data_IF_250712584498
#
_entry.id   IF_250712584498
#
_cell.length_a   1.000
_cell.length_b   1.000
_cell.length_c   1.000
_cell.angle_alpha   90.00
_cell.angle_beta   90.00
_cell.angle_gamma   90.00
#
_symmetry.space_group_name_H-M   'P 1'
#
loop_
_entity.id
_entity.type
_entity.pdbx_description
1 polymer ?
#
# COMPACT_ATOMS: atom_id res chain seq x y z
N UNK A 1 17.13 42.68 2.56
CA UNK A 1 18.48 41.69 3.62
C UNK A 1 17.98 40.65 2.78
N UNK A 2 18.97 39.99 2.51
CA UNK A 2 18.98 38.60 1.83
C UNK A 2 18.90 37.48 2.74
N UNK A 3 18.38 36.62 1.97
CA UNK A 3 17.70 35.01 3.04
C UNK A 3 19.35 33.94 3.45
N UNK A 4 19.15 33.69 4.69
CA UNK A 4 19.95 32.63 5.39
C UNK A 4 19.45 31.66 4.63
N UNK A 5 20.74 31.29 3.55
CA UNK A 5 21.18 29.89 2.92
C UNK A 5 21.87 28.76 4.58
N UNK A 6 20.46 27.93 4.38
CA UNK A 6 21.24 26.62 5.55
C UNK A 6 22.05 25.25 3.85
N UNK A 7 23.11 24.68 4.50
CA UNK A 7 23.89 24.49 4.41
C UNK A 7 23.68 22.98 4.08
N UNK A 8 23.61 22.39 3.11
CA UNK A 8 23.26 20.47 3.02
C UNK A 8 25.05 20.27 3.36
N UNK A 9 25.20 18.93 3.39
CA UNK A 9 26.65 18.60 4.10
C UNK A 9 26.93 17.15 3.20
N UNK A 10 26.82 17.58 2.00
CA UNK A 10 27.14 16.15 1.00
C UNK A 10 27.86 17.25 -0.50
N UNK A 11 28.91 17.44 -0.34
CA UNK A 11 29.81 18.12 -1.29
C UNK A 11 30.54 17.21 -2.49
N UNK A 12 30.52 16.75 -3.52
CA UNK A 12 31.12 16.14 -4.35
C UNK A 12 32.59 16.91 -4.79
N UNK A 13 33.61 16.21 -4.82
CA UNK A 13 34.46 17.07 -5.50
C UNK A 13 35.42 16.85 -6.08
N UNK A 14 35.92 16.85 -7.94
CA UNK A 14 36.38 16.54 -8.51
C UNK A 14 38.00 16.11 -8.53
N UNK A 15 38.18 15.03 -9.42
CA UNK A 15 39.56 14.28 -9.90
C UNK A 15 40.65 15.29 -9.23
N UNK A 16 41.74 14.33 -8.56
CA UNK A 16 42.87 14.54 -8.63
C UNK A 16 43.70 13.48 -9.38
N UNK A 17 44.43 13.55 -10.82
CA UNK A 17 45.17 13.00 -11.47
C UNK A 17 46.75 12.70 -10.93
N UNK A 18 47.29 11.50 -11.22
CA UNK A 18 47.95 10.61 -10.23
C UNK A 18 49.19 11.07 -11.80
N UNK A 19 50.93 11.57 -11.46
CA UNK A 19 51.76 11.65 -11.77
C UNK A 19 52.92 10.62 -11.94
N UNK A 20 53.20 10.00 -12.85
CA UNK A 20 53.77 9.61 -12.54
C UNK A 20 55.81 9.81 -12.18
N UNK A 21 56.24 9.16 -11.28
CA UNK A 21 57.86 9.06 -11.18
C UNK A 21 58.21 7.91 -10.59
N UNK A 22 59.42 7.70 -11.46
CA UNK A 22 60.51 6.40 -11.34
C UNK A 22 61.73 6.82 -10.43
N UNK A 23 61.48 5.54 -10.06
CA UNK A 23 63.38 6.08 -8.99
C UNK A 23 64.42 5.72 -9.75
N UNK A 24 65.62 6.37 -9.80
CA UNK A 24 66.79 6.10 -10.33
C UNK A 24 67.63 5.81 -9.41
N UNK A 25 68.42 4.20 -9.70
CA UNK A 25 69.92 3.64 -8.84
C UNK A 25 70.87 4.59 -9.30
N UNK A 26 71.08 4.62 -7.78
CA UNK A 26 73.09 5.33 -7.84
C UNK A 26 73.84 3.75 -7.22
N UNK A 27 74.69 4.16 -8.30
CA UNK A 27 76.44 3.39 -7.85
C UNK A 27 77.25 3.73 -6.16
N UNK A 28 78.00 3.34 -5.63
CA UNK A 28 78.86 1.68 -5.81
C UNK A 28 79.86 1.55 -5.06
N UNK A 29 80.56 0.69 -5.27
CA UNK A 29 81.76 0.47 -4.78
C UNK A 29 82.28 -0.35 -3.27
N UNK A 30 83.07 -0.84 -3.02
CA UNK A 30 83.66 -2.27 -3.49
C UNK A 30 84.94 -2.46 -1.72
N UNK A 31 85.32 -4.24 -2.31
CA UNK A 31 86.45 -4.22 -1.50
C UNK A 31 86.54 -5.73 -0.76
N UNK A 32 87.49 -6.53 -1.01
CA UNK A 32 87.79 -7.82 -1.47
C UNK A 32 87.88 -9.42 -0.50
N UNK A 33 87.97 -10.43 -1.16
CA UNK A 33 87.92 -11.67 -0.66
C UNK A 33 89.88 -11.92 -0.68
N UNK A 34 89.85 -12.74 0.33
CA UNK A 34 91.70 -13.20 0.82
C UNK A 34 91.17 -15.08 0.41
N UNK A 35 92.16 -15.69 -0.32
CA UNK A 35 92.76 -17.03 -0.54
C UNK A 35 93.29 -17.53 0.67
N UNK A 36 92.81 -18.97 0.77
CA UNK A 36 93.94 -20.28 0.97
C UNK A 36 92.72 -21.02 2.48
N UNK A 37 93.27 -22.70 1.72
CA UNK A 37 93.69 -23.59 2.71
C UNK A 37 92.40 -24.74 2.62
N UNK A 38 92.64 -25.77 2.01
CA UNK A 38 93.07 -27.20 2.61
C UNK A 38 91.99 -28.18 2.85
N UNK A 39 91.98 -29.19 2.38
CA UNK A 39 90.99 -30.28 2.85
C UNK A 39 91.70 -31.02 3.71
N UNK A 40 91.06 -32.15 4.19
CA UNK A 40 90.58 -33.28 4.31
C UNK A 40 89.39 -34.13 5.14
N UNK A 41 88.19 -34.64 4.76
CA UNK A 41 87.77 -35.71 5.48
C UNK A 41 86.23 -35.85 6.61
N UNK A 42 85.60 -36.37 5.93
CA UNK A 42 84.60 -36.92 6.84
C UNK A 42 83.15 -37.09 6.22
N UNK A 43 82.71 -38.19 6.19
CA UNK A 43 81.55 -38.73 5.70
C UNK A 43 79.72 -37.98 6.10
N UNK A 44 78.92 -37.89 5.25
CA UNK A 44 77.86 -37.94 5.64
C UNK A 44 76.46 -38.03 4.44
N UNK A 45 75.65 -38.89 4.97
CA UNK A 45 74.69 -40.04 3.97
C UNK A 45 74.31 -39.04 2.93
N UNK A 46 73.58 -40.08 2.20
CA UNK A 46 73.11 -39.52 0.31
C UNK A 46 71.96 -39.02 1.08
N UNK A 47 71.46 -37.66 0.28
CA UNK A 47 70.30 -37.10 0.67
C UNK A 47 68.70 -37.75 -0.45
N UNK A 48 67.80 -38.26 -0.32
CA UNK A 48 67.47 -38.15 -1.53
C UNK A 48 66.78 -37.62 -2.13
N UNK A 49 66.75 -37.31 -3.37
CA UNK A 49 66.21 -36.49 -4.38
C UNK A 49 65.06 -35.84 -3.98
N UNK A 50 64.42 -35.28 -3.36
CA UNK A 50 63.15 -34.81 -3.54
C UNK A 50 62.40 -34.39 -4.86
N UNK A 51 61.56 -35.17 -5.16
CA UNK A 51 60.91 -34.91 -6.44
C UNK A 51 59.86 -33.57 -6.26
N UNK A 52 60.23 -32.52 -7.21
CA UNK A 52 59.06 -32.01 -7.11
C UNK A 52 58.10 -31.76 -7.28
N UNK A 53 56.81 -31.97 -7.50
CA UNK A 53 55.90 -31.94 -7.96
C UNK A 53 55.56 -31.18 -9.42
N UNK A 54 54.81 -32.21 -10.33
CA UNK A 54 55.16 -31.56 -11.30
C UNK A 54 53.98 -30.26 -11.31
N UNK A 55 53.97 -29.34 -12.40
CA UNK A 55 53.55 -27.83 -12.25
C UNK A 55 52.35 -28.21 -12.44
N UNK A 56 51.85 -29.41 -13.07
CA UNK A 56 50.30 -29.30 -13.09
C UNK A 56 49.73 -29.53 -11.69
N UNK A 57 50.37 -30.14 -10.50
CA UNK A 57 49.61 -30.00 -9.48
C UNK A 57 49.40 -28.35 -8.98
N UNK A 58 50.42 -27.82 -9.21
CA UNK A 58 50.18 -26.14 -8.91
C UNK A 58 48.96 -25.53 -9.27
N UNK A 59 48.92 -25.94 -11.10
CA UNK A 59 47.60 -25.55 -11.46
C UNK A 59 46.33 -26.27 -10.70
N UNK A 60 46.10 -27.48 -10.59
CA UNK A 60 45.20 -28.22 -10.20
C UNK A 60 44.95 -27.44 -8.46
N UNK A 61 45.64 -26.85 -7.62
CA UNK A 61 45.47 -26.34 -6.73
C UNK A 61 45.05 -25.41 -6.87
N UNK A 62 45.99 -24.37 -7.80
CA UNK A 62 45.30 -22.82 -7.98
C UNK A 62 43.75 -22.67 -8.88
N UNK A 63 43.57 -24.07 -9.28
CA UNK A 63 42.45 -23.93 -10.04
C UNK A 63 40.78 -24.28 -9.10
N UNK A 64 41.25 -25.90 -8.08
CA UNK A 64 40.75 -25.45 -6.88
C UNK A 64 40.57 -24.48 -6.13
N UNK A 65 41.85 -23.96 -5.72
CA UNK A 65 41.51 -22.88 -5.11
C UNK A 65 40.26 -21.54 -5.50
N UNK A 66 40.51 -21.06 -6.65
CA UNK A 66 39.42 -20.40 -7.65
C UNK A 66 38.22 -20.52 -7.76
N UNK A 67 37.87 -22.25 -7.95
CA UNK A 67 36.46 -22.63 -7.83
C UNK A 67 35.96 -22.57 -6.31
N UNK A 68 36.85 -23.14 -5.33
CA UNK A 68 36.40 -23.10 -3.69
C UNK A 68 36.03 -21.51 -3.73
N UNK A 69 37.24 -20.71 -3.35
CA UNK A 69 36.86 -19.24 -3.28
C UNK A 69 35.86 -18.30 -3.83
N UNK A 70 35.91 -18.34 -5.60
CA UNK A 70 35.34 -18.03 -6.42
C UNK A 70 34.04 -18.36 -6.60
N UNK A 71 33.72 -19.18 -6.71
CA UNK A 71 32.45 -19.64 -7.37
C UNK A 71 31.44 -20.43 -6.22
N UNK A 72 31.82 -21.26 -5.30
CA UNK A 72 31.49 -21.95 -4.29
C UNK A 72 31.07 -21.33 -2.89
N UNK A 73 32.03 -20.33 -2.57
CA UNK A 73 31.84 -19.40 -1.85
C UNK A 73 31.83 -18.10 -1.97
N UNK A 74 31.51 -17.62 -3.46
CA UNK A 74 31.08 -16.31 -3.55
C UNK A 74 32.12 -14.92 -3.64
N UNK A 75 33.70 -14.94 -3.50
CA UNK A 75 34.35 -14.32 -3.33
C UNK A 75 33.97 -13.42 -4.80
N UNK A 76 33.40 -12.11 -4.04
CA UNK A 76 33.23 -11.06 -5.61
C UNK A 76 31.60 -10.53 -5.69
N UNK A 77 31.30 -11.55 -4.95
CA UNK A 77 29.88 -11.04 -5.47
C UNK A 77 29.70 -9.98 -4.29
N UNK A 78 29.38 -9.17 -4.90
CA UNK A 78 28.93 -7.60 -3.82
C UNK A 78 27.43 -8.03 -3.67
N UNK A 79 27.18 -8.57 -2.54
CA UNK A 79 25.99 -8.74 -1.57
C UNK A 79 25.77 -6.75 -1.26
N UNK A 80 25.45 -6.10 -2.29
CA UNK A 80 24.44 -5.18 -2.27
C UNK A 80 23.57 -5.27 -0.93
N UNK A 81 23.65 -4.79 0.19
CA UNK A 81 22.56 -4.77 1.78
C UNK A 81 21.55 -4.40 1.10
N UNK A 82 20.44 -5.02 1.68
CA UNK A 82 19.04 -5.05 0.95
C UNK A 82 18.94 -2.84 1.51
N UNK A 83 17.99 -2.10 0.45
CA UNK A 83 18.62 -0.85 0.80
C UNK A 83 18.02 -0.87 2.23
N UNK A 84 17.80 0.64 2.85
CA UNK A 84 17.10 0.66 4.23
C UNK A 84 15.55 0.44 3.85
N UNK A 85 14.71 0.74 5.00
CA UNK A 85 13.47 0.96 4.84
C UNK A 85 13.12 2.07 3.89
N UNK A 86 12.02 1.38 2.97
CA UNK A 86 11.54 2.40 2.69
C UNK A 86 12.64 3.23 1.39
N UNK A 87 13.41 2.61 0.80
CA UNK A 87 14.35 3.02 -0.35
C UNK A 87 13.86 2.18 -1.60
N UNK A 88 12.70 1.98 -2.11
CA UNK A 88 11.83 1.45 -3.45
C UNK A 88 12.84 2.38 -4.81
N UNK A 89 14.03 1.39 -5.27
CA UNK A 89 14.15 1.53 -6.61
C UNK A 89 13.29 1.47 -8.11
N UNK A 90 12.80 2.28 -8.63
CA UNK A 90 11.47 2.45 -8.95
C UNK A 90 11.52 1.10 -9.93
N UNK A 91 10.53 0.43 -10.17
CA UNK A 91 10.31 -0.88 -11.09
C UNK A 91 11.28 -1.96 -10.80
N UNK A 92 12.03 -2.05 -9.72
CA UNK A 92 12.86 -3.07 -8.88
C UNK A 92 12.68 -3.60 -8.49
N UNK A 93 12.77 -5.09 -8.33
CA UNK A 93 12.09 -6.37 -7.36
C UNK A 93 13.25 -5.93 -5.94
N UNK A 94 12.58 -6.11 -5.07
CA UNK A 94 13.05 -5.65 -3.63
C UNK A 94 14.20 -7.17 -2.99
N UNK A 95 13.75 -8.44 -4.33
CA UNK A 95 14.83 -9.15 -4.25
C UNK A 95 14.86 -10.03 -2.78
N UNK A 96 13.30 -9.89 -1.98
CA UNK A 96 12.80 -10.11 -0.37
C UNK A 96 12.42 -11.38 -0.81
N UNK A 97 11.90 -12.47 0.14
CA UNK A 97 10.96 -13.84 -0.14
C UNK A 97 9.88 -13.24 0.50
N UNK A 98 8.67 -13.94 -0.33
CA UNK A 98 7.58 -13.49 0.34
C UNK A 98 7.44 -13.84 1.69
N UNK A 99 6.68 -13.10 2.74
CA UNK A 99 6.04 -13.62 3.86
C UNK A 99 4.90 -13.95 4.11
N UNK A 100 4.20 -13.80 3.10
CA UNK A 100 2.02 -13.82 2.67
C UNK A 100 2.56 -14.98 1.38
N UNK A 101 1.61 -15.39 2.49
CA UNK A 101 0.30 -15.94 1.38
C UNK A 101 -0.55 -16.16 1.24
N UNK A 102 -1.48 -16.34 -0.62
CA UNK A 102 -2.61 -15.25 -0.86
C UNK A 102 -3.67 -16.24 -0.44
N UNK A 103 -4.67 -16.11 -0.18
CA UNK A 103 -6.16 -17.20 -0.58
C UNK A 103 -6.51 -17.00 -1.61
N UNK A 104 -7.66 -17.53 -2.49
CA UNK A 104 -8.47 -17.14 -3.57
C UNK A 104 -9.41 -15.71 -2.91
N UNK A 105 -9.88 -15.49 -1.84
CA UNK A 105 -10.85 -14.94 -0.99
C UNK A 105 -9.47 -12.92 -0.80
N UNK A 106 -8.39 -13.06 -1.50
CA UNK A 106 -7.33 -12.14 -1.24
C UNK A 106 -7.08 -11.89 0.27
N UNK A 107 -7.33 -12.97 1.41
CA UNK A 107 -6.83 -12.84 3.03
C UNK A 107 -5.45 -13.81 2.60
N UNK A 108 -4.38 -12.43 3.41
CA UNK A 108 -3.37 -12.88 3.48
C UNK A 108 -2.70 -13.97 4.65
N UNK A 109 -2.19 -14.45 4.73
CA UNK A 109 -1.61 -15.54 6.01
C UNK A 109 -0.30 -15.25 5.87
N UNK A 110 0.30 -15.72 6.98
CA UNK A 110 1.91 -15.65 7.25
C UNK A 110 2.27 -17.14 6.82
N UNK A 111 3.63 -17.24 5.44
CA UNK A 111 3.85 -18.40 4.81
C UNK A 111 4.92 -18.83 6.02
N UNK A 112 4.75 -20.42 6.45
CA UNK A 112 5.81 -20.70 7.59
C UNK A 112 5.37 -22.64 7.15
N UNK A 113 6.73 -23.19 7.64
CA UNK A 113 7.97 -22.48 8.15
C UNK A 113 9.10 -22.27 7.34
N UNK A 114 9.62 -21.27 7.57
CA UNK A 114 11.23 -20.72 6.90
C UNK A 114 12.20 -21.78 6.87
N UNK A 115 12.68 -22.02 5.97
CA UNK A 115 13.97 -23.21 5.52
C UNK A 115 14.77 -22.34 7.35
N UNK A 116 15.60 -24.11 7.90
CA UNK A 116 16.07 -23.80 8.53
C UNK A 116 17.44 -23.02 8.30
N UNK A 117 17.87 -22.22 9.39
CA UNK A 117 18.57 -21.13 9.05
C UNK A 117 18.42 -20.21 8.09
N UNK A 118 17.53 -19.58 7.73
CA UNK A 118 16.54 -18.54 7.77
C UNK A 118 16.03 -17.65 8.66
N UNK A 119 16.08 -16.12 8.55
CA UNK A 119 15.61 -15.70 9.14
C UNK A 119 13.80 -15.17 8.46
N UNK A 120 13.08 -15.49 8.88
CA UNK A 120 11.64 -14.92 8.35
C UNK A 120 11.71 -13.41 7.86
N UNK A 121 11.15 -13.19 7.06
CA UNK A 121 10.50 -11.60 6.18
C UNK A 121 9.90 -11.18 6.87
N UNK A 122 9.76 -9.75 7.30
CA UNK A 122 8.17 -9.34 8.04
C UNK A 122 7.75 -9.00 6.81
N UNK A 123 6.29 -9.31 7.16
CA UNK A 123 5.22 -9.18 6.29
C UNK A 123 5.01 -8.06 5.40
N UNK A 124 5.56 -7.14 6.65
CA UNK A 124 5.18 -5.24 6.16
C UNK A 124 6.06 -5.01 5.27
N UNK A 125 7.45 -5.73 4.44
CA UNK A 125 7.52 -5.23 3.44
C UNK A 125 7.13 -5.45 2.45
N UNK A 126 6.63 -6.70 2.16
CA UNK A 126 5.73 -7.26 0.63
C UNK A 126 4.77 -6.30 0.99
N UNK A 127 3.92 -6.04 2.12
CA UNK A 127 2.34 -4.77 2.19
C UNK A 127 2.92 -4.25 1.68
N UNK A 128 4.11 -2.92 2.07
CA UNK A 128 4.41 -1.96 1.24
C UNK A 128 5.00 -1.78 -0.25
N UNK A 129 5.36 -2.92 -0.37
CA UNK A 129 5.58 -3.17 -2.00
C UNK A 129 4.56 -3.15 -3.07
N UNK A 130 3.28 -4.33 -2.45
CA UNK A 130 2.10 -4.11 -3.12
C UNK A 130 1.44 -2.62 -3.14
N UNK A 131 1.39 -2.09 -1.93
CA UNK A 131 0.60 -0.89 -1.67
C UNK A 131 1.51 0.47 -2.78
N UNK A 132 2.45 0.20 -2.89
CA UNK A 132 3.33 1.20 -3.93
C UNK A 132 3.26 0.82 -5.52
N UNK A 133 3.15 -0.38 -5.49
CA UNK A 133 2.56 -0.56 -6.66
C UNK A 133 1.65 -0.58 -7.41
N UNK A 134 0.35 -0.72 -6.36
CA UNK A 134 -1.17 -0.23 -5.89
C UNK A 134 -1.54 1.36 -6.07
N UNK A 135 -0.56 1.98 -5.80
CA UNK A 135 -0.67 3.41 -5.93
C UNK A 135 -0.42 4.13 -7.56
N UNK A 136 1.19 3.03 -7.71
CA UNK A 136 1.90 3.82 -9.35
C UNK A 136 0.40 3.12 -10.37
N UNK A 137 0.15 2.28 -10.32
CA UNK A 137 -0.52 1.32 -11.17
C UNK A 137 -1.87 2.72 -10.68
N UNK A 138 -2.48 2.63 -10.23
CA UNK A 138 -3.61 3.64 -10.19
C UNK A 138 -3.77 4.98 -10.33
N UNK A 139 -2.34 5.62 -10.19
CA UNK A 139 -2.23 6.73 -10.62
C UNK A 139 -2.34 6.96 -11.98
N UNK A 140 -0.85 5.74 -12.54
CA UNK A 140 -0.73 5.57 -14.22
C UNK A 140 -2.26 5.93 -15.04
N UNK A 141 -3.19 4.71 -14.60
CA UNK A 141 -4.17 4.64 -15.42
C UNK A 141 -5.32 5.71 -14.93
N UNK A 142 -4.75 6.56 -14.52
CA UNK A 142 -6.25 7.98 -14.17
C UNK A 142 -6.42 9.07 -16.07
N UNK A 143 -7.62 9.21 -16.25
CA UNK A 143 -7.86 9.47 -17.22
C UNK A 143 -7.72 11.27 -17.45
N UNK A 144 -7.07 11.46 -18.56
CA UNK A 144 -6.83 12.70 -19.14
C UNK A 144 -7.42 13.63 -19.69
N UNK A 145 -8.44 12.74 -20.36
CA UNK A 145 -9.43 13.47 -21.16
C UNK A 145 -10.90 13.26 -20.52
N UNK A 146 -11.50 14.14 -20.94
CA UNK A 146 -13.14 13.89 -20.55
C UNK A 146 -13.74 12.77 -20.83
N UNK A 147 -13.33 12.74 -22.30
CA UNK A 147 -14.56 11.16 -23.07
C UNK A 147 -13.62 9.86 -22.32
N UNK A 148 -12.18 9.86 -21.43
CA UNK A 148 -11.87 8.91 -21.39
C UNK A 148 -11.91 8.79 -19.69
N UNK A 149 -12.81 9.68 -19.33
CA UNK A 149 -13.38 10.01 -17.46
C UNK A 149 -14.67 9.34 -17.83
N UNK A 150 -15.57 9.47 -18.69
CA UNK A 150 -16.82 9.36 -18.92
C UNK A 150 -16.77 8.12 -19.55
N UNK A 151 -15.53 7.39 -19.83
CA UNK A 151 -15.88 5.78 -20.14
C UNK A 151 -15.46 5.51 -18.99
N UNK A 152 -14.39 5.66 -18.48
CA UNK A 152 -14.02 4.75 -17.05
C UNK A 152 -15.07 4.86 -15.87
N UNK A 153 -15.94 6.22 -15.88
CA UNK A 153 -16.72 6.13 -14.84
C UNK A 153 -18.40 5.24 -15.13
N UNK A 154 -18.32 5.25 -17.00
CA UNK A 154 -19.51 3.87 -17.27
C UNK A 154 -19.09 2.55 -17.17
N UNK A 155 -17.86 2.66 -17.23
CA UNK A 155 -17.37 1.00 -17.26
C UNK A 155 -17.39 1.05 -15.51
N UNK A 156 -16.79 1.53 -15.12
CA UNK A 156 -16.84 1.43 -13.37
C UNK A 156 -18.10 1.45 -12.66
N UNK A 157 -19.31 1.89 -13.07
CA UNK A 157 -20.48 2.57 -12.16
C UNK A 157 -21.73 2.14 -12.57
N UNK A 158 -21.69 1.66 -13.88
CA UNK A 158 -22.54 0.86 -15.25
C UNK A 158 -23.53 2.22 -15.05
N UNK A 159 -23.40 3.54 -14.94
CA UNK A 159 -24.19 4.62 -15.30
C UNK A 159 -23.81 5.37 -16.07
N UNK A 160 -24.50 6.59 -16.54
CA UNK A 160 -24.00 8.17 -17.03
C UNK A 160 -23.51 8.99 -16.25
N UNK A 161 -22.38 9.64 -15.80
CA UNK A 161 -21.80 10.66 -15.55
C UNK A 161 -23.29 11.68 -14.89
N UNK A 162 -23.30 11.92 -13.84
CA UNK A 162 -24.10 13.48 -13.28
C UNK A 162 -23.94 14.32 -14.05
N UNK A 163 -24.81 15.23 -14.38
CA UNK A 163 -24.75 16.88 -14.89
C UNK A 163 -23.74 17.46 -14.62
N UNK A 164 -23.25 18.25 -15.29
CA UNK A 164 -22.12 19.63 -14.73
C UNK A 164 -20.38 18.30 -14.38
N UNK A 165 -20.92 16.97 -14.79
CA UNK A 165 -19.15 16.23 -14.94
C UNK A 165 -18.14 16.58 -15.91
N UNK A 166 -18.59 17.06 -16.63
CA UNK A 166 -17.89 18.26 -17.50
C UNK A 166 -16.60 19.21 -17.04
N UNK A 167 -17.83 20.40 -16.09
CA UNK A 167 -17.40 21.23 -15.03
C UNK A 167 -16.45 20.44 -14.45
N UNK A 168 -16.90 19.36 -13.63
CA UNK A 168 -16.01 19.15 -12.66
C UNK A 168 -14.52 18.57 -13.21
N UNK A 169 -14.74 17.64 -14.16
CA UNK A 169 -13.18 17.47 -15.34
C UNK A 169 -12.62 18.61 -15.39
N UNK A 170 -13.08 19.57 -15.66
CA UNK A 170 -12.63 21.19 -16.06
C UNK A 170 -12.21 21.53 -14.82
N UNK A 171 -12.29 21.59 -13.81
CA UNK A 171 -11.79 21.21 -11.98
C UNK A 171 -11.15 20.64 -11.84
N UNK A 172 -10.95 19.43 -11.99
CA UNK A 172 -9.64 18.58 -11.59
C UNK A 172 -8.62 19.14 -13.09
N UNK A 173 -8.56 19.28 -13.63
CA UNK A 173 -7.44 19.59 -14.95
C UNK A 173 -7.26 21.25 -14.61
N UNK A 174 -7.64 22.18 -13.95
CA UNK A 174 -7.41 23.50 -13.61
C UNK A 174 -6.67 23.29 -12.44
N UNK A 175 -6.96 22.86 -11.40
CA UNK A 175 -6.32 22.58 -9.63
C UNK A 175 -5.44 21.15 -9.83
N UNK A 176 -4.83 20.47 -10.66
CA UNK A 176 -4.27 19.40 -10.86
C UNK A 176 -4.41 18.29 -10.34
N UNK A 177 -5.62 18.09 -10.05
CA UNK A 177 -6.21 16.65 -9.22
C UNK A 177 -5.45 15.87 -10.10
N UNK A 178 -4.70 14.69 -9.10
CA UNK A 178 -4.27 13.44 -10.42
C UNK A 178 -5.35 12.02 -10.24
N UNK A 179 -5.99 12.13 -8.93
CA UNK A 179 -6.85 11.32 -8.76
C UNK A 179 -8.53 11.55 -9.20
N UNK A 180 -8.46 11.11 -10.16
CA UNK A 180 -9.95 11.35 -11.21
C UNK A 180 -10.64 10.57 -11.28
N UNK A 181 -10.38 9.28 -11.57
CA UNK A 181 -11.53 8.04 -11.63
C UNK A 181 -11.71 7.14 -9.80
N UNK A 182 -11.28 7.53 -8.76
CA UNK A 182 -11.55 6.90 -7.94
C UNK A 182 -12.53 7.52 -6.84
N UNK A 183 -13.39 7.19 -7.21
CA UNK A 183 -15.05 7.60 -6.40
C UNK A 183 -16.05 6.37 -5.99
N UNK A 184 -15.04 5.19 -5.81
CA UNK A 184 -15.66 3.89 -5.38
C UNK A 184 -16.17 3.93 -4.13
N UNK A 185 -15.75 4.72 -3.14
CA UNK A 185 -16.25 4.41 -2.22
C UNK A 185 -17.41 6.21 -1.57
N UNK A 186 -17.11 6.60 -2.80
CA UNK A 186 -18.69 7.47 -2.92
C UNK A 186 -19.89 6.99 -3.54
N UNK A 187 -19.37 6.40 -4.33
CA UNK A 187 -20.49 5.70 -5.10
C UNK A 187 -21.08 4.33 -4.60
N UNK A 188 -20.07 3.42 -3.86
CA UNK A 188 -20.49 2.51 -2.83
C UNK A 188 -21.63 3.03 -1.70
N UNK A 189 -21.37 4.20 -1.27
CA UNK A 189 -22.61 4.81 -0.38
C UNK A 189 -23.67 5.29 -1.19
N UNK A 190 -23.58 6.02 -2.18
CA UNK A 190 -24.88 6.64 -2.90
C UNK A 190 -25.80 5.45 -3.15
N UNK A 191 -24.82 4.60 -4.10
CA UNK A 191 -25.67 3.39 -5.10
C UNK A 191 -27.12 3.01 -4.42
N UNK A 192 -26.97 2.52 -3.25
CA UNK A 192 -27.96 1.94 -2.74
C UNK A 192 -29.08 2.47 -2.52
N UNK A 193 -29.21 4.04 -2.50
CA UNK A 193 -30.25 4.82 -2.70
C UNK A 193 -30.95 5.15 -3.84
N UNK A 194 -30.40 4.92 -4.99
CA UNK A 194 -30.43 4.91 -6.35
C UNK A 194 -32.11 3.40 -6.69
N UNK A 195 -32.14 2.57 -5.57
CA UNK A 195 -32.54 1.66 -5.79
C UNK A 195 -34.50 2.25 -5.08
N UNK A 196 -34.52 3.63 -4.30
CA UNK A 196 -35.41 3.98 -4.15
C UNK A 196 -36.40 5.19 -5.49
N UNK A 197 -37.42 4.70 -5.29
CA UNK A 197 -38.12 5.77 -5.66
C UNK A 197 -37.45 7.84 -5.66
N UNK A 198 -37.54 8.56 -6.75
CA UNK A 198 -37.26 9.76 -6.08
C UNK A 198 -38.11 10.55 -5.01
N UNK A 199 -39.39 10.65 -5.10
CA UNK A 199 -40.23 10.82 -4.26
C UNK A 199 -40.34 10.55 -2.99
N UNK A 200 -39.33 9.35 -2.53
CA UNK A 200 -39.50 8.68 -1.19
C UNK A 200 -38.12 9.02 -0.54
N UNK A 201 -36.35 9.17 -1.34
CA UNK A 201 -35.79 10.01 -1.28
C UNK A 201 -35.92 11.67 -0.59
N UNK A 202 -36.30 12.12 -1.48
CA UNK A 202 -37.18 13.79 -0.95
C UNK A 202 -37.31 13.96 0.28
N UNK A 203 -38.53 12.85 0.12
CA UNK A 203 -39.54 12.69 1.65
C UNK A 203 -38.70 12.67 2.75
N UNK A 204 -37.74 11.53 2.59
CA UNK A 204 -36.92 11.25 3.77
C UNK A 204 -35.96 11.78 4.18
N UNK A 205 -35.12 12.83 3.03
CA UNK A 205 -34.59 13.83 3.06
C UNK A 205 -35.00 15.31 3.79
N UNK A 206 -36.09 15.49 3.35
CA UNK A 206 -36.72 16.66 3.78
C UNK A 206 -37.04 16.12 5.29
N UNK A 207 -37.72 15.35 5.52
CA UNK A 207 -38.12 14.37 7.21
C UNK A 207 -36.72 14.69 7.99
N UNK A 208 -35.44 14.38 7.45
CA UNK A 208 -34.49 15.04 8.00
C UNK A 208 -33.87 16.53 8.40
N UNK A 209 -34.50 17.55 7.66
CA UNK A 209 -34.59 18.55 7.60
C UNK A 209 -35.00 19.02 8.90
N UNK A 210 -34.08 19.69 10.08
CA UNK A 210 -34.73 20.67 11.02
C UNK A 210 -35.15 19.48 11.97
N UNK A 211 -34.69 18.50 12.32
CA UNK A 211 -34.26 17.89 13.28
C UNK A 211 -33.43 18.54 14.61
N UNK A 212 -33.68 18.08 16.16
CA UNK A 212 -32.92 18.62 17.15
C UNK A 212 -31.85 18.20 16.82
N UNK A 213 -31.18 17.29 16.47
CA UNK A 213 -29.70 16.39 16.23
C UNK A 213 -28.99 16.50 14.76
N UNK A 214 -29.82 17.36 13.83
CA UNK A 214 -29.36 17.91 12.39
C UNK A 214 -28.98 19.21 12.55
N UNK A 215 -27.90 19.53 11.12
CA UNK A 215 -28.03 20.84 10.29
C UNK A 215 -28.19 20.15 8.83
N UNK A 216 -28.21 21.25 8.37
CA UNK A 216 -28.55 21.47 7.29
C UNK A 216 -27.93 22.62 6.33
N UNK A 217 -26.92 21.97 5.53
CA UNK A 217 -25.88 22.96 4.36
C UNK A 217 -26.72 23.29 3.04
N UNK A 218 -26.84 24.86 2.64
CA UNK A 218 -27.65 24.88 1.45
C UNK A 218 -26.45 25.59 0.96
N UNK A 219 -26.13 25.14 -0.50
CA UNK A 219 -24.79 24.76 -1.21
C UNK A 219 -25.49 25.12 -2.36
N UNK A 220 -24.91 26.56 -2.88
CA UNK A 220 -25.15 27.28 -4.00
C UNK A 220 -23.35 28.03 -4.63
N UNK A 221 -23.97 28.03 -5.79
CA UNK A 221 -22.82 29.08 -6.27
C UNK A 221 -22.65 30.27 -5.48
N UNK A 222 -24.07 31.16 -5.36
CA UNK A 222 -23.90 32.47 -5.09
C UNK A 222 -23.67 32.46 -3.34
N UNK A 223 -24.20 31.47 -3.06
CA UNK A 223 -24.50 31.02 -1.45
C UNK A 223 -24.11 29.90 -1.08
N UNK A 224 -22.89 29.65 0.21
CA UNK A 224 -23.35 28.47 0.79
C UNK A 224 -23.51 28.88 2.09
N UNK A 225 -24.64 27.80 2.57
CA UNK A 225 -25.18 28.36 4.01
C UNK A 225 -25.97 27.14 5.45
N UNK A 226 -26.06 27.63 6.26
CA UNK A 226 -26.39 26.63 7.31
C UNK A 226 -27.38 27.17 8.06
N UNK A 227 -28.26 25.91 8.03
CA UNK A 227 -29.37 26.24 8.96
C UNK A 227 -29.40 24.74 10.14
N UNK A 228 -31.04 24.26 10.79
CA UNK A 228 -30.72 23.98 11.62
C UNK A 228 -30.34 24.02 13.11
N UNK A 229 -30.48 23.37 14.10
CA UNK A 229 -30.50 23.20 15.84
C UNK A 229 -28.83 22.75 15.86
N UNK A 230 -28.38 21.89 15.05
CA UNK A 230 -26.89 21.42 15.00
C UNK A 230 -26.00 22.74 13.81
N UNK A 231 -26.43 23.58 13.63
CA UNK A 231 -25.84 24.53 12.42
C UNK A 231 -24.36 25.24 13.17
N UNK A 232 -24.89 26.17 14.29
CA UNK A 232 -23.54 26.39 15.11
C UNK A 232 -21.92 25.60 15.57
N UNK A 233 -22.12 24.36 15.23
CA UNK A 233 -21.33 23.14 16.03
C UNK A 233 -20.15 23.45 14.95
N UNK A 234 -18.65 23.07 15.49
CA UNK A 234 -17.67 23.52 14.68
C UNK A 234 -17.53 22.68 13.35
N UNK A 235 -18.46 21.27 13.52
CA UNK A 235 -18.50 20.41 12.31
C UNK A 235 -18.96 20.93 10.68
N UNK A 236 -20.08 21.47 11.00
CA UNK A 236 -21.10 21.96 10.14
C UNK A 236 -19.75 23.12 9.41
N UNK A 237 -19.90 24.00 10.26
CA UNK A 237 -18.79 24.94 10.23
C UNK A 237 -17.26 25.24 9.52
N UNK A 238 -17.01 24.03 9.45
CA UNK A 238 -16.08 23.24 8.87
C UNK A 238 -16.36 23.06 7.68
N UNK A 239 -17.62 22.28 7.30
CA UNK A 239 -18.01 21.68 6.10
C UNK A 239 -18.41 22.96 5.11
N UNK A 240 -18.88 23.83 5.85
CA UNK A 240 -19.60 25.27 5.14
C UNK A 240 -18.57 26.13 4.72
N UNK A 241 -17.30 25.71 5.36
CA UNK A 241 -16.16 26.72 4.77
C UNK A 241 -15.14 25.91 3.61
N UNK A 242 -15.24 24.71 3.85
CA UNK A 242 -14.78 23.54 2.97
C UNK A 242 -15.12 24.18 1.87
N UNK A 243 -16.45 23.76 1.68
CA UNK A 243 -17.32 24.23 0.49
C UNK A 243 -17.40 25.46 -0.08
N UNK A 244 -17.57 26.28 0.84
CA UNK A 244 -17.14 27.71 0.52
C UNK A 244 -16.14 28.15 -0.05
N UNK A 245 -14.93 27.36 -0.17
CA UNK A 245 -13.52 27.36 -0.98
C UNK A 245 -13.51 26.68 -2.45
N UNK A 246 -14.50 26.42 -2.73
CA UNK A 246 -14.70 25.60 -4.06
C UNK A 246 -15.85 26.37 -5.06
N UNK A 247 -16.88 27.09 -3.99
CA UNK A 247 -18.52 27.30 -4.78
C UNK A 247 -18.29 28.05 -5.93
N UNK A 248 -17.42 28.55 -6.71
CA UNK A 248 -17.53 29.71 -7.47
C UNK A 248 -16.71 28.71 -8.82
N UNK A 249 -16.00 27.38 -8.67
CA UNK A 249 -16.16 26.28 -9.70
C UNK A 249 -17.32 25.47 -9.73
N UNK A 250 -18.26 25.87 -8.78
CA UNK A 250 -19.73 25.09 -9.07
C UNK A 250 -20.51 25.09 -10.59
N UNK A 251 -21.34 24.20 -11.00
CA UNK A 251 -21.49 24.56 -12.17
C UNK A 251 -22.45 25.27 -12.11
N UNK A 252 -23.31 26.15 -13.18
CA UNK A 252 -24.25 27.38 -12.88
C UNK A 252 -25.82 26.87 -12.90
N UNK A 253 -26.22 27.18 -12.20
CA UNK A 253 -27.48 26.56 -11.45
C UNK A 253 -27.58 25.19 -10.64
N UNK A 254 -26.51 24.91 -10.17
CA UNK A 254 -25.77 24.36 -8.94
C UNK A 254 -27.01 24.50 -7.43
N UNK A 255 -27.71 23.49 -7.18
CA UNK A 255 -28.32 23.47 -5.77
C UNK A 255 -28.52 22.24 -5.55
N UNK A 256 -27.59 22.46 -3.92
CA UNK A 256 -27.90 21.54 -3.03
C UNK A 256 -28.53 21.15 -1.81
N UNK A 257 -29.03 20.72 -1.00
CA UNK A 257 -29.38 20.86 0.49
C UNK A 257 -28.84 19.48 0.63
N UNK A 258 -28.20 19.50 2.17
CA UNK A 258 -27.31 18.39 2.49
C UNK A 258 -27.40 18.66 4.06
N UNK A 259 -28.65 17.70 4.71
CA UNK A 259 -29.09 17.60 5.97
C UNK A 259 -27.92 16.38 6.62
N UNK A 260 -27.18 16.88 7.63
CA UNK A 260 -26.04 15.65 8.46
C UNK A 260 -26.20 15.88 9.64
N UNK A 261 -25.39 15.33 10.27
CA UNK A 261 -25.41 15.07 11.75
C UNK A 261 -23.72 15.28 12.49
N UNK A 262 -23.85 16.48 13.96
CA UNK A 262 -22.76 16.37 14.11
C UNK A 262 -22.23 15.87 15.35
N UNK A 263 -23.47 14.46 15.61
CA UNK A 263 -22.33 13.12 16.27
C UNK A 263 -21.49 12.02 15.51
N UNK A 264 -21.27 11.85 16.40
CA UNK A 264 -20.21 10.91 16.29
C UNK A 264 -20.46 9.22 15.62
N UNK A 265 -21.54 8.74 15.71
CA UNK A 265 -22.17 7.55 15.05
C UNK A 265 -23.50 8.37 14.43
N UNK A 266 -22.87 7.41 12.86
CA UNK A 266 -24.16 7.54 12.47
C UNK A 266 -25.79 6.83 13.00
N UNK A 267 -26.90 7.66 12.05
CA UNK A 267 -28.12 7.51 12.71
C UNK A 267 -28.72 6.46 11.90
N UNK A 268 -28.19 5.88 10.88
CA UNK A 268 -29.14 5.15 9.92
C UNK A 268 -28.14 3.74 9.55
N UNK A 269 -28.29 2.49 10.25
CA UNK A 269 -27.33 1.80 9.65
C UNK A 269 -28.10 0.33 8.31
N UNK A 270 -27.60 0.64 7.44
CA UNK A 270 -28.38 -0.30 6.33
C UNK A 270 -27.68 -1.70 6.67
N UNK A 271 -28.87 -2.64 6.56
CA UNK A 271 -28.46 -3.71 6.57
C UNK A 271 -27.71 -4.15 5.50
N UNK A 272 -27.18 -5.55 5.76
CA UNK A 272 -26.38 -6.21 4.82
C UNK A 272 -27.30 -6.49 3.56
N UNK A 273 -28.40 -7.53 3.64
CA UNK A 273 -29.31 -8.00 2.91
C UNK A 273 -30.31 -6.83 2.16
N UNK A 274 -30.80 -5.38 3.26
CA UNK A 274 -31.37 -4.38 2.47
C UNK A 274 -30.77 -3.93 1.52
N UNK A 275 -29.32 -3.60 1.70
CA UNK A 275 -27.77 -2.90 0.98
C UNK A 275 -27.96 -3.87 -0.32
N UNK A 276 -28.03 -5.14 -0.43
CA UNK A 276 -27.88 -6.39 -1.32
C UNK A 276 -29.05 -6.14 -2.06
N UNK A 277 -30.07 -6.16 -1.58
CA UNK A 277 -31.73 -6.00 -2.71
C UNK A 277 -31.33 -4.81 -3.23
N UNK A 278 -31.00 -3.66 -3.04
CA UNK A 278 -30.84 -2.31 -3.55
C UNK A 278 -29.90 -2.51 -4.78
N UNK A 279 -28.66 -3.28 -4.32
CA UNK A 279 -27.68 -3.11 -5.44
C UNK A 279 -28.07 -4.01 -6.37
N UNK A 280 -28.88 -5.13 -6.11
CA UNK A 280 -29.51 -5.65 -7.43
C UNK A 280 -30.50 -4.99 -8.56
N UNK A 281 -31.34 -4.19 -7.43
CA UNK A 281 -32.10 -2.83 -8.03
C UNK A 281 -31.81 -1.94 -9.07
N UNK A 282 -30.44 -1.75 -8.08
CA UNK A 282 -29.65 -0.69 -9.20
C UNK A 282 -28.96 -1.50 -10.42
N UNK A 283 -28.68 -2.59 -10.67
CA UNK A 283 -27.83 -3.57 -11.40
C UNK A 283 -28.94 -3.62 -12.56
N UNK A 284 -30.33 -3.69 -12.18
CA UNK A 284 -31.56 -3.99 -12.77
C UNK A 284 -32.27 -2.72 -13.75
N UNK A 285 -31.66 -1.65 -13.16
CA UNK A 285 -32.24 -0.41 -13.60
C UNK A 285 -33.80 -0.05 -12.96
N UNK A 286 -33.74 -1.41 -11.56
CA UNK A 286 -35.49 -0.56 -11.36
C UNK A 286 -35.20 -0.32 -10.03
N UNK A 287 -36.43 0.04 -9.51
CA UNK A 287 -36.52 0.64 -8.42
C UNK A 287 -37.89 0.30 -7.52
N UNK A 288 -37.79 0.00 -6.44
CA UNK A 288 -38.44 -0.63 -5.56
C UNK A 288 -38.49 -0.05 -3.89
N UNK A 289 -39.80 -0.14 -2.88
CA UNK A 289 -39.98 0.47 -1.61
C UNK A 289 -39.43 -1.23 -0.89
N UNK A 290 -38.32 -0.27 -0.15
CA UNK A 290 -37.34 -1.63 0.85
C UNK A 290 -37.99 -1.97 2.14
N UNK A 291 -39.41 -1.56 2.21
CA UNK A 291 -40.16 -1.20 3.37
C UNK A 291 -39.83 -2.13 4.65
N UNK A 292 -40.15 -3.52 3.21
CA UNK A 292 -39.56 -4.56 4.58
C UNK A 292 -38.84 -4.88 5.23
N UNK A 293 -37.31 -4.63 4.39
CA UNK A 293 -36.02 -4.80 4.90
C UNK A 293 -35.72 -3.58 5.43
N UNK A 294 -36.61 -2.36 6.16
CA UNK A 294 -36.00 -1.59 6.78
C UNK A 294 -36.71 -1.73 8.19
N UNK A 295 -37.48 -3.02 8.60
CA UNK A 295 -37.38 -3.34 10.06
C UNK A 295 -36.27 -3.74 10.44
N UNK A 296 -36.02 -3.26 11.76
CA UNK A 296 -35.12 -3.87 12.40
C UNK A 296 -35.01 -4.79 12.89
N UNK A 297 -36.19 -5.31 13.43
CA UNK A 297 -36.47 -6.94 14.19
C UNK A 297 -36.44 -8.20 13.26
N UNK A 298 -36.37 -7.48 11.23
CA UNK A 298 -36.73 -9.21 10.75
C UNK A 298 -35.31 -10.11 10.47
N UNK A 299 -34.15 -9.73 11.55
CA UNK A 299 -32.71 -10.20 11.43
C UNK A 299 -32.18 -10.61 13.13
N UNK A 300 -31.92 -11.48 13.54
CA UNK A 300 -31.34 -11.30 14.67
C UNK A 300 -30.06 -10.55 15.03
N UNK A 301 -29.19 -10.16 13.79
CA UNK A 301 -28.06 -9.32 14.08
C UNK A 301 -28.67 -7.68 14.87
N UNK A 302 -27.96 -7.23 15.42
CA UNK A 302 -28.75 -6.20 16.05
C UNK A 302 -27.25 -4.75 15.79
N UNK A 303 -27.41 -3.60 16.00
CA UNK A 303 -26.39 -2.54 15.94
C UNK A 303 -25.84 -2.67 15.00
N UNK A 304 -24.43 -2.66 14.40
CA UNK A 304 -23.85 -2.31 13.16
C UNK A 304 -23.45 -4.09 12.74
N UNK A 305 -23.90 -4.59 13.95
CA UNK A 305 -23.17 -6.45 13.06
C UNK A 305 -24.83 -6.40 11.86
N UNK A 306 -25.55 -5.58 11.96
CA UNK A 306 -26.79 -5.64 10.73
C UNK A 306 -25.95 -5.29 9.41
N UNK A 307 -25.13 -4.64 9.46
CA UNK A 307 -24.66 -4.05 7.73
C UNK A 307 -23.19 -5.31 7.19
N UNK A 308 -23.36 -6.67 8.22
CA UNK A 308 -22.78 -7.82 8.02
C UNK A 308 -23.61 -9.02 7.55
N UNK A 309 -22.96 -10.00 6.78
CA UNK A 309 -23.86 -11.25 6.93
C UNK A 309 -24.25 -11.34 7.54
N UNK A 310 -24.96 -12.81 7.97
CA UNK A 310 -25.58 -13.29 8.88
C UNK A 310 -24.43 -14.11 9.75
N UNK A 311 -24.02 -15.23 8.68
CA UNK A 311 -22.71 -15.99 8.23
C UNK A 311 -21.69 -15.62 8.80
N UNK A 312 -21.39 -14.11 8.77
CA UNK A 312 -20.36 -13.67 8.63
C UNK A 312 -19.26 -13.60 10.75
N UNK A 313 -18.04 -13.90 10.75
CA UNK A 313 -17.32 -13.77 11.77
C UNK A 313 -18.11 -12.75 12.65
N UNK A 314 -18.40 -11.66 12.36
CA UNK A 314 -19.36 -10.70 13.05
C UNK A 314 -20.74 -11.17 13.57
N UNK A 315 -21.46 -11.88 13.26
CA UNK A 315 -22.72 -12.30 13.44
C UNK A 315 -22.64 -13.60 14.33
N UNK A 316 -21.66 -14.82 13.94
CA UNK A 316 -21.55 -16.21 14.61
C UNK A 316 -20.19 -16.36 15.79
N UNK A 317 -19.94 -15.06 16.61
CA UNK A 317 -19.14 -15.21 17.04
C UNK A 317 -19.81 -15.62 18.64
N UNK A 318 -18.89 -16.55 19.57
CA UNK A 318 -18.75 -17.21 20.87
C UNK A 318 -20.19 -15.75 21.70
N UNK A 319 -21.14 -16.47 21.71
CA UNK A 319 -22.47 -15.56 22.46
C UNK A 319 -22.82 -14.44 21.50
N UNK A 320 -22.81 -14.79 20.05
CA UNK A 320 -24.12 -14.14 19.39
C UNK A 320 -24.75 -15.33 19.52
N UNK A 321 -26.21 -14.45 18.82
CA UNK A 321 -27.54 -15.31 18.52
C UNK A 321 -27.38 -16.69 17.39
N UNK A 322 -26.69 -16.24 16.25
CA UNK A 322 -26.04 -17.08 15.59
C UNK A 322 -25.18 -17.88 15.57
N UNK A 323 -24.37 -17.67 17.00
CA UNK A 323 -23.30 -19.06 16.74
C UNK A 323 -24.08 -20.07 16.33
N UNK A 324 -23.07 -20.99 15.56
CA UNK A 324 -23.25 -22.35 16.00
C UNK A 324 -22.35 -23.31 16.45
N UNK A 325 -22.58 -24.56 16.54
CA UNK A 325 -21.74 -25.26 17.53
C UNK A 325 -20.10 -25.56 17.14
N UNK A 326 -19.85 -25.46 16.01
CA UNK A 326 -18.43 -25.54 15.41
C UNK A 326 -17.76 -24.00 15.90
N UNK A 327 -18.33 -22.99 16.38
CA UNK A 327 -18.09 -21.96 16.78
C UNK A 327 -17.57 -21.65 18.29
N UNK A 328 -18.79 -22.47 18.86
CA UNK A 328 -18.82 -22.04 20.19
C UNK A 328 -17.18 -23.06 20.39
N UNK A 329 -16.98 -22.20 21.69
CA UNK A 329 -15.68 -22.86 22.37
C UNK A 329 -16.07 -24.07 22.93
N UNK A 330 -15.47 -25.45 22.77
CA UNK A 330 -15.43 -26.48 23.40
C UNK A 330 -15.02 -26.67 24.50
N UNK A 331 -16.33 -26.84 25.69
CA UNK A 331 -15.72 -27.04 26.63
C UNK A 331 -14.61 -27.22 27.10
N UNK A 332 -13.37 -27.34 28.17
CA UNK A 332 -12.13 -27.85 28.20
C UNK A 332 -12.46 -29.30 28.42
N UNK A 333 -13.71 -29.49 29.24
CA UNK A 333 -13.94 -31.19 29.08
C UNK A 333 -14.37 -32.43 27.90
N UNK A 334 -14.42 -31.60 26.65
CA UNK A 334 -14.56 -31.65 25.22
C UNK A 334 -12.97 -31.97 24.32
N UNK A 335 -12.12 -31.54 24.63
CA UNK A 335 -10.97 -31.41 24.15
C UNK A 335 -10.34 -33.03 24.52
N UNK A 336 -10.54 -33.87 23.27
CA UNK A 336 -10.27 -35.19 23.38
C UNK A 336 -8.70 -35.95 23.20
N UNK A 337 -8.10 -35.88 24.70
CA UNK A 337 -6.98 -35.99 24.90
C UNK A 337 -6.57 -37.52 23.51
N UNK A 338 -5.63 -36.74 22.90
CA UNK A 338 -5.03 -37.45 21.55
C UNK A 338 -3.83 -36.92 21.18
#
# INVERSE_FOLDING_TARGET
MPPRTSRSPYGVSPKQKWASRQPSISQSNSFPLSSVGMLPHGGVGVPRPIRRPKKILYLLVIFFLLYWFGIRHGLGIERIPPPPLGFAVNGGRRGRRSALAWGDKGMATLTNPVPPGTKAEHPIYELMERAETRWTNMLASQSTTLQAAVAEYKKRYHMSPPTGFDVWFAFCQKHGIKIVDEYDQLMKDLLPHHALQPATFLARSKALDGQSFTYTLDIGKDRVDLTGERANSARPKHLKNLIGGFKDDLPEGFYLRVTGSDHDTGSVVLGKDQRQRAMELVQKGEQAELKELENPNRTPAWGWFKACPLDSPANIRPGAENATEDVLRKSPFEMSPY
#
